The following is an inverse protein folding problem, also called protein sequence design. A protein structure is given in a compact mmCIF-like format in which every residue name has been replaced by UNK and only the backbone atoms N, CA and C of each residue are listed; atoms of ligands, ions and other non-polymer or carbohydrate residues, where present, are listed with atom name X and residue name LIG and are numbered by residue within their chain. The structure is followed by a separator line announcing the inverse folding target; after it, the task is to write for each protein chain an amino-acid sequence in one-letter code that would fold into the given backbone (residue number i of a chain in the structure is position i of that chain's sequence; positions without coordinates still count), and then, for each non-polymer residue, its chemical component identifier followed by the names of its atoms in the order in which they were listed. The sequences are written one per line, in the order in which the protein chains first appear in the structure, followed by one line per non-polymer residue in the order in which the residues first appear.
data_IF_585900250736
#
_entry.id   IF_585900250736
#
_cell.length_a   1.000
_cell.length_b   1.000
_cell.length_c   1.000
_cell.angle_alpha   90.00
_cell.angle_beta   90.00
_cell.angle_gamma   90.00
#
_symmetry.space_group_name_H-M   'P 1'
#
loop_
_entity.id
_entity.type
_entity.pdbx_description
1 polymer ?
#
# COMPACT_ATOMS: atom_id res chain seq x y z
N UNK A 1 -13.84 -24.47 1.43
CA UNK A 1 -14.23 -22.93 2.64
C UNK A 1 -15.13 -21.90 1.94
N UNK A 2 -15.75 -21.20 2.11
CA UNK A 2 -16.02 -19.82 1.50
C UNK A 2 -14.99 -18.59 1.71
N UNK A 3 -14.70 -18.31 0.54
CA UNK A 3 -13.85 -17.69 -0.13
C UNK A 3 -14.46 -16.07 0.92
N UNK A 4 -13.24 -15.11 1.19
CA UNK A 4 -13.52 -13.92 1.79
C UNK A 4 -14.53 -13.29 0.42
N UNK A 5 -15.27 -12.35 0.73
CA UNK A 5 -15.59 -11.24 -0.33
C UNK A 5 -14.90 -10.13 -0.42
N UNK A 6 -13.95 -9.47 1.08
CA UNK A 6 -12.61 -8.63 0.52
C UNK A 6 -11.30 -9.76 -0.09
N UNK A 7 -11.22 -9.31 -1.23
CA UNK A 7 -9.25 -9.96 -1.45
C UNK A 7 -8.82 -9.03 -2.14
N UNK A 8 -7.40 -9.18 -1.88
CA UNK A 8 -6.71 -7.95 -2.21
C UNK A 8 -5.39 -8.91 -2.40
N UNK A 9 -4.33 -8.86 -3.14
CA UNK A 9 -3.13 -8.69 -3.24
C UNK A 9 -2.25 -7.77 -4.14
N UNK A 10 -1.53 -7.50 -2.91
CA UNK A 10 -0.39 -5.95 -3.37
C UNK A 10 0.78 -5.87 -4.20
N UNK A 11 1.17 -6.22 -4.97
CA UNK A 11 2.55 -6.15 -5.60
C UNK A 11 3.19 -4.68 -5.77
N UNK A 12 4.53 -4.72 -4.85
CA UNK A 12 5.43 -3.47 -5.83
C UNK A 12 6.42 -4.31 -6.16
N UNK A 13 6.77 -3.78 -7.64
CA UNK A 13 7.77 -4.12 -8.81
C UNK A 13 8.72 -2.65 -9.02
N UNK A 14 10.13 -3.23 -9.10
CA UNK A 14 10.96 -2.26 -9.70
C UNK A 14 11.63 -2.94 -10.89
N UNK A 15 11.25 -2.35 -11.70
CA UNK A 15 11.67 -2.59 -13.48
C UNK A 15 13.06 -1.67 -13.63
N UNK A 16 14.06 -2.28 -14.23
CA UNK A 16 14.98 -1.57 -14.62
C UNK A 16 14.30 -1.08 -16.57
N UNK A 17 14.06 -0.15 -16.43
CA UNK A 17 13.32 0.28 -17.78
C UNK A 17 13.77 1.95 -18.13
N UNK A 18 13.34 2.54 -18.87
CA UNK A 18 13.43 3.91 -18.97
C UNK A 18 11.78 4.24 -19.46
N UNK A 19 11.69 5.78 -18.31
CA UNK A 19 10.68 6.10 -18.54
C UNK A 19 9.36 6.00 -19.53
N UNK A 20 9.98 5.45 -20.91
CA UNK A 20 9.02 5.58 -22.89
C UNK A 20 8.71 4.33 -22.55
N UNK A 21 9.46 3.61 -21.88
CA UNK A 21 8.82 1.86 -21.84
C UNK A 21 7.55 1.80 -20.49
N UNK A 22 7.31 2.98 -20.44
CA UNK A 22 6.23 2.49 -18.53
C UNK A 22 4.89 2.20 -19.26
N UNK A 23 4.36 2.79 -20.10
CA UNK A 23 3.21 2.37 -21.00
C UNK A 23 3.39 0.90 -21.15
N UNK A 24 3.97 0.36 -21.77
CA UNK A 24 4.37 -1.00 -22.40
C UNK A 24 4.20 -1.98 -21.31
N UNK A 25 4.96 -0.97 -19.99
CA UNK A 25 4.89 -2.42 -19.33
C UNK A 25 3.88 -2.24 -18.31
N UNK A 26 3.03 -1.11 -17.98
CA UNK A 26 1.55 -1.46 -17.75
C UNK A 26 0.79 -2.14 -18.36
N UNK A 27 1.02 -2.32 -19.81
CA UNK A 27 -0.22 -3.18 -20.13
C UNK A 27 0.50 -4.47 -20.08
N UNK A 28 1.79 -4.89 -20.35
CA UNK A 28 2.56 -6.46 -20.03
C UNK A 28 1.93 -6.60 -18.76
N UNK A 29 1.89 -5.83 -17.44
CA UNK A 29 1.79 -6.68 -16.27
C UNK A 29 0.03 -6.87 -16.26
N UNK A 30 -0.70 -6.01 -16.64
CA UNK A 30 -2.22 -6.30 -16.79
C UNK A 30 -2.50 -7.66 -17.44
N UNK A 31 -2.11 -7.40 -18.37
CA UNK A 31 -2.00 -9.29 -19.72
C UNK A 31 -1.56 -10.03 -18.61
N UNK A 32 -0.26 -10.18 -18.25
CA UNK A 32 0.18 -11.02 -17.27
C UNK A 32 -0.70 -11.86 -16.10
N UNK A 33 -1.25 -10.81 -15.35
CA UNK A 33 -1.82 -10.83 -13.63
C UNK A 33 -3.20 -11.10 -14.52
N UNK A 34 -3.82 -10.73 -15.49
CA UNK A 34 -5.23 -10.98 -15.82
C UNK A 34 -5.72 -12.63 -15.48
N UNK A 35 -4.75 -13.44 -15.80
CA UNK A 35 -5.42 -14.82 -15.60
C UNK A 35 -5.96 -14.92 -13.95
N UNK A 36 -4.90 -14.15 -13.25
CA UNK A 36 -4.93 -14.19 -11.88
C UNK A 36 -6.25 -13.82 -10.88
N UNK A 37 -6.81 -12.93 -11.95
CA UNK A 37 -7.99 -11.54 -11.17
C UNK A 37 -7.56 -10.26 -12.15
N UNK A 38 -8.40 -9.53 -11.30
CA UNK A 38 -9.11 -8.30 -12.18
C UNK A 38 -7.49 -7.38 -11.58
N UNK A 39 -6.24 -6.77 -12.76
CA UNK A 39 -5.48 -5.94 -12.09
C UNK A 39 -5.52 -4.61 -12.09
N UNK A 40 -5.39 -4.01 -11.26
CA UNK A 40 -5.78 -2.10 -11.32
C UNK A 40 -3.38 -1.99 -11.52
N UNK A 41 -3.31 -1.47 -12.14
CA UNK A 41 -1.88 -1.25 -12.55
C UNK A 41 -1.18 0.66 -12.68
N UNK A 42 -0.70 0.77 -11.16
CA UNK A 42 -0.37 2.36 -11.12
C UNK A 42 1.12 2.47 -11.39
N UNK A 43 1.46 2.96 -12.43
CA UNK A 43 3.09 3.39 -12.44
C UNK A 43 3.00 4.55 -11.87
N UNK A 44 3.85 4.64 -11.10
CA UNK A 44 4.85 5.77 -10.15
C UNK A 44 5.37 6.63 -10.86
N UNK A 45 6.34 6.05 -11.75
CA UNK A 45 7.52 6.05 -12.39
C UNK A 45 8.57 6.37 -11.82
N UNK A 46 10.09 6.59 -12.08
CA UNK A 46 11.24 6.56 -11.19
C UNK A 46 11.06 6.26 -9.83
N UNK A 47 11.79 5.04 -9.66
CA UNK A 47 11.92 5.01 -8.01
C UNK A 47 12.63 6.02 -7.39
N UNK A 48 12.36 6.89 -6.34
CA UNK A 48 13.50 7.66 -6.04
C UNK A 48 14.61 7.52 -5.28
N UNK A 49 14.85 6.11 -4.80
CA UNK A 49 16.13 5.54 -4.02
C UNK A 49 17.06 5.24 -5.22
N UNK A 50 16.71 4.77 -6.45
CA UNK A 50 17.07 4.13 -7.65
C UNK A 50 16.32 4.76 -9.00
N UNK A 51 16.91 5.72 -9.29
CA UNK A 51 15.86 6.63 -10.88
C UNK A 51 15.99 6.20 -11.45
N UNK A 52 16.85 5.32 -11.81
CA UNK A 52 17.16 4.64 -13.16
C UNK A 52 15.87 3.31 -13.31
N UNK A 53 15.43 2.46 -12.04
CA UNK A 53 14.45 2.19 -12.20
C UNK A 53 13.74 2.26 -12.07
N UNK A 54 11.88 1.86 -12.62
CA UNK A 54 10.50 2.20 -12.62
C UNK A 54 9.93 1.74 -11.61
N UNK A 55 9.63 2.33 -10.92
CA UNK A 55 8.12 1.69 -9.50
C UNK A 55 7.13 1.63 -9.81
N UNK A 56 5.95 0.66 -9.80
CA UNK A 56 4.84 0.11 -9.93
C UNK A 56 4.25 -0.31 -9.05
N UNK A 57 3.03 -0.18 -8.57
CA UNK A 57 2.09 -0.90 -7.79
C UNK A 57 1.07 -1.57 -8.44
N UNK A 58 1.14 -2.42 -7.92
CA UNK A 58 -0.47 -3.25 -8.66
C UNK A 58 -0.89 -3.63 -7.42
N UNK A 59 -2.26 -3.45 -7.64
CA UNK A 59 -3.55 -3.94 -6.75
C UNK A 59 -4.46 -4.89 -7.79
N UNK A 60 -4.37 -6.17 -6.95
CA UNK A 60 -4.66 -7.45 -7.62
C UNK A 60 -5.95 -8.14 -7.01
N UNK A 61 -7.20 -8.01 -7.74
CA UNK A 61 -8.46 -8.42 -6.92
C UNK A 61 -7.82 -10.70 -7.19
N UNK A 62 -7.79 -11.23 -6.77
CA UNK A 62 -7.65 -12.62 -7.14
C UNK A 62 -9.12 -13.25 -7.29
N UNK A 63 -9.03 -14.13 -8.12
CA UNK A 63 -10.63 -15.19 -8.29
C UNK A 63 -10.77 -16.08 -6.86
N UNK A 64 -9.26 -16.81 -6.74
CA UNK A 64 -9.50 -17.55 -5.75
C UNK A 64 -9.06 -16.53 -4.26
N UNK A 65 -8.18 -17.46 -3.55
CA UNK A 65 -7.50 -16.88 -2.33
C UNK A 65 -6.65 -15.66 -2.39
N UNK A 66 -6.51 -14.92 -2.22
CA UNK A 66 -4.69 -14.16 -1.91
C UNK A 66 -3.77 -14.81 -1.78
N UNK A 67 -3.80 -16.17 -0.52
CA UNK A 67 -3.08 -17.04 -0.30
C UNK A 67 -2.25 -17.79 -1.68
N UNK A 68 -3.37 -18.05 -2.04
CA UNK A 68 -3.45 -19.22 -3.73
C UNK A 68 -2.76 -18.70 -4.70
N UNK A 69 -3.25 -17.39 -4.56
CA UNK A 69 -2.55 -16.13 -5.73
C UNK A 69 -1.53 -15.79 -5.88
N UNK A 70 -1.40 -15.50 -4.65
CA UNK A 70 0.64 -15.22 -4.01
C UNK A 70 1.21 -16.34 -4.52
N UNK A 71 0.71 -18.07 -3.84
CA UNK A 71 1.60 -19.05 -4.32
C UNK A 71 1.33 -19.28 -6.00
N UNK A 72 0.65 -18.98 -6.42
CA UNK A 72 0.85 -19.25 -7.72
C UNK A 72 1.52 -18.08 -8.75
N UNK A 73 1.59 -16.76 -8.17
CA UNK A 73 2.50 -15.76 -8.55
C UNK A 73 3.93 -16.26 -8.50
N UNK A 74 4.47 -17.44 -7.54
CA UNK A 74 5.59 -17.90 -7.15
C UNK A 74 6.19 -17.07 -5.72
N UNK A 75 5.09 -16.29 -4.75
CA UNK A 75 5.30 -15.81 -2.99
C UNK A 75 5.02 -17.43 -2.65
N UNK A 76 6.31 -18.17 -2.04
CA UNK A 76 5.99 -19.24 -1.78
C UNK A 76 6.70 -19.25 -0.24
N UNK A 77 7.36 -18.26 0.34
CA UNK A 77 8.27 -18.30 2.01
C UNK A 77 7.20 -16.97 2.76
N UNK A 78 7.04 -17.17 3.70
CA UNK A 78 6.39 -16.10 4.82
C UNK A 78 8.06 -15.05 4.67
N UNK A 79 9.07 -15.44 4.39
CA UNK A 79 9.90 -14.06 3.88
C UNK A 79 9.32 -13.30 2.78
N UNK A 80 8.45 -13.96 1.79
CA UNK A 80 8.55 -13.46 0.28
C UNK A 80 7.57 -12.92 1.02
N UNK A 81 6.49 -13.14 1.83
CA UNK A 81 5.16 -12.32 2.56
C UNK A 81 5.91 -11.11 3.69
N UNK A 82 6.14 -9.99 3.34
CA UNK A 82 6.31 -8.94 4.10
C UNK A 82 7.02 -7.69 4.37
N UNK A 83 7.00 -6.98 4.93
CA UNK A 83 7.89 -5.40 4.37
C UNK A 83 9.68 -5.40 4.71
N UNK A 84 10.07 -6.59 5.18
CA UNK A 84 11.61 -6.79 5.67
C UNK A 84 12.67 -6.63 4.47
N UNK A 85 12.40 -6.90 3.34
CA UNK A 85 13.41 -7.28 2.33
C UNK A 85 13.19 -6.25 1.18
N UNK A 86 13.90 -5.66 1.22
CA UNK A 86 13.39 -3.91 0.07
C UNK A 86 13.88 -4.42 -1.20
N UNK A 87 14.74 -5.87 -1.18
CA UNK A 87 14.87 -5.96 -2.49
C UNK A 87 15.67 -7.34 -2.89
N UNK A 88 14.40 -8.61 -3.15
CA UNK A 88 14.81 -9.98 -3.15
C UNK A 88 14.48 -10.01 -4.79
N UNK A 89 16.14 -10.43 -5.13
CA UNK A 89 15.20 -11.22 -6.26
C UNK A 89 15.04 -12.49 -6.03
N UNK A 90 13.97 -12.59 -6.81
CA UNK A 90 13.11 -13.76 -6.31
C UNK A 90 13.97 -14.53 -7.71
N UNK A 91 14.30 -16.10 -7.25
CA UNK A 91 14.79 -17.18 -7.54
C UNK A 91 13.67 -18.65 -8.29
N UNK A 92 12.43 -17.91 -9.05
CA UNK A 92 11.87 -19.03 -9.69
C UNK A 92 10.94 -18.28 -10.52
N UNK A 93 11.22 -18.76 -11.77
CA UNK A 93 9.78 -19.25 -12.70
C UNK A 93 9.35 -17.75 -13.76
N UNK A 94 9.83 -17.82 -14.87
CA UNK A 94 9.27 -16.55 -15.26
C UNK A 94 8.75 -15.49 -14.99
N UNK A 95 9.55 -14.64 -14.60
CA UNK A 95 8.99 -13.01 -13.92
C UNK A 95 7.66 -12.89 -14.30
N UNK A 96 7.05 -11.68 -14.12
CA UNK A 96 6.02 -11.07 -14.87
C UNK A 96 6.49 -10.32 -16.11
N UNK A 97 7.65 -9.41 -15.81
CA UNK A 97 8.25 -9.09 -17.01
C UNK A 97 10.18 -9.49 -17.05
N UNK A 98 10.96 -9.75 -17.70
CA UNK A 98 12.48 -9.68 -17.81
C UNK A 98 13.15 -8.53 -17.40
N UNK A 99 12.68 -6.90 -17.24
CA UNK A 99 12.99 -5.80 -17.40
C UNK A 99 12.11 -5.71 -15.45
N UNK A 100 11.58 -7.00 -14.58
CA UNK A 100 11.60 -6.74 -13.32
C UNK A 100 12.62 -7.37 -12.30
N UNK A 101 13.30 -6.05 -12.00
CA UNK A 101 14.72 -6.95 -10.52
C UNK A 101 13.86 -7.48 -9.73
N UNK A 102 13.17 -6.44 -9.04
CA UNK A 102 12.63 -6.60 -7.61
C UNK A 102 11.18 -6.73 -7.60
N UNK A 103 10.32 -7.42 -7.08
CA UNK A 103 8.84 -7.66 -6.61
C UNK A 103 8.55 -8.01 -4.85
N UNK A 104 7.53 -6.84 -4.26
CA UNK A 104 7.11 -7.26 -2.94
C UNK A 104 5.84 -7.48 -3.18
N UNK A 105 5.28 -8.28 -1.94
CA UNK A 105 3.94 -8.61 -2.07
C UNK A 105 3.32 -8.84 -0.81
N UNK A 106 2.12 -8.31 -0.96
CA UNK A 106 1.16 -8.59 0.25
C UNK A 106 -0.30 -9.26 -0.07
N UNK A 107 -0.73 -10.06 0.82
CA UNK A 107 -2.25 -10.80 0.63
C UNK A 107 -3.32 -10.49 1.65
N UNK A 108 -4.43 -9.76 1.55
CA UNK A 108 -5.12 -9.18 2.55
C UNK A 108 -6.37 -9.98 1.99
N UNK A 109 -7.23 -10.47 2.95
CA UNK A 109 -8.46 -11.01 2.84
C UNK A 109 -9.39 -10.92 4.20
N UNK A 110 -10.29 -9.97 4.02
CA UNK A 110 -11.48 -10.18 5.00
C UNK A 110 -12.95 -10.04 4.73
N UNK A 111 -13.94 -10.02 5.38
CA UNK A 111 -15.32 -9.64 5.55
C UNK A 111 -15.73 -8.70 4.51
N UNK A 112 -14.85 -7.50 4.65
CA UNK A 112 -15.50 -6.67 4.19
C UNK A 112 -13.79 -5.54 3.64
N UNK A 113 -13.83 -4.39 2.81
CA UNK A 113 -12.65 -3.70 2.44
C UNK A 113 -12.39 -2.78 3.92
N UNK A 114 -11.09 -2.47 4.23
CA UNK A 114 -10.70 -1.37 4.95
C UNK A 114 -12.04 -0.60 4.82
N UNK A 115 -11.99 0.00 6.33
CA UNK A 115 -12.94 1.41 6.25
C UNK A 115 -11.92 2.69 6.18
N UNK A 116 -10.94 2.83 6.25
CA UNK A 116 -10.19 3.88 6.27
C UNK A 116 -8.66 3.49 5.79
N UNK A 117 -8.21 4.30 4.95
CA UNK A 117 -6.71 3.88 4.40
C UNK A 117 -5.64 4.71 5.00
N UNK A 118 -4.43 4.55 4.78
CA UNK A 118 -3.32 5.13 5.43
C UNK A 118 -2.84 6.74 4.99
N UNK A 119 -2.95 7.28 6.05
CA UNK A 119 -2.77 8.54 5.58
C UNK A 119 -4.05 9.53 6.02
N UNK A 120 -5.12 8.54 6.19
CA UNK A 120 -6.35 9.07 6.65
C UNK A 120 -6.19 9.72 8.04
N UNK A 121 -6.92 11.03 8.17
CA UNK A 121 -6.69 11.69 9.99
C UNK A 121 -8.38 11.19 10.05
N UNK A 122 -8.89 10.49 11.54
CA UNK A 122 -9.73 10.25 11.91
C UNK A 122 -9.68 10.62 13.34
N UNK A 123 -10.52 10.84 13.58
CA UNK A 123 -11.30 10.95 15.05
C UNK A 123 -11.83 10.15 16.38
N UNK A 124 -11.07 9.54 17.31
CA UNK A 124 -10.95 8.61 18.07
C UNK A 124 -12.29 8.69 19.07
N UNK A 125 -13.01 7.47 18.32
CA UNK A 125 -14.71 7.23 19.44
C UNK A 125 -14.46 7.45 20.92
N UNK A 126 -15.25 7.37 21.73
CA UNK A 126 -14.85 6.93 22.77
C UNK A 126 -15.60 5.29 23.23
N UNK A 127 -14.50 4.50 23.56
CA UNK A 127 -14.55 3.02 23.20
C UNK A 127 -13.78 2.66 24.74
N UNK A 128 -13.89 1.48 24.91
CA UNK A 128 -13.13 0.98 26.10
C UNK A 128 -11.37 0.53 25.81
N UNK A 129 -11.22 0.42 24.99
CA UNK A 129 -9.73 0.64 24.35
C UNK A 129 -9.09 2.17 24.21
N UNK A 130 -9.66 2.69 23.62
CA UNK A 130 -9.23 4.38 23.50
C UNK A 130 -9.50 4.80 25.13
N UNK A 131 -10.01 4.45 26.10
CA UNK A 131 -9.92 4.93 27.35
C UNK A 131 -9.12 4.42 27.74
N UNK A 132 -8.56 3.19 27.74
CA UNK A 132 -6.99 2.75 28.32
C UNK A 132 -5.88 3.26 27.66
N UNK A 133 -6.21 3.62 26.67
CA UNK A 133 -5.01 4.38 25.96
C UNK A 133 -4.95 6.21 25.81
N UNK A 134 -6.12 6.51 26.54
CA UNK A 134 -6.01 7.97 26.98
C UNK A 134 -6.38 9.05 25.40
N UNK A 135 -6.64 7.93 24.27
CA UNK A 135 -7.13 8.63 23.61
C UNK A 135 -8.83 8.87 23.14
N UNK A 136 -9.74 9.34 23.34
CA UNK A 136 -11.10 9.64 23.57
C UNK A 136 -10.95 10.65 22.85
N UNK A 137 -11.78 10.82 22.07
CA UNK A 137 -11.65 12.22 21.17
C UNK A 137 -10.64 13.40 20.24
N UNK A 138 -9.20 12.20 20.19
CA UNK A 138 -8.11 12.85 19.93
C UNK A 138 -7.99 12.33 18.42
N UNK A 139 -7.84 13.04 17.63
CA UNK A 139 -7.51 13.16 16.22
C UNK A 139 -6.04 12.24 16.05
N UNK A 140 -6.27 11.35 14.93
CA UNK A 140 -5.04 10.72 14.90
C UNK A 140 -4.73 10.10 13.44
N UNK A 141 -3.54 10.05 12.51
CA UNK A 141 -3.22 9.64 11.56
C UNK A 141 -3.10 8.09 11.66
N UNK A 142 -4.06 7.39 10.46
CA UNK A 142 -3.95 6.33 10.29
C UNK A 142 -3.06 5.83 9.66
N UNK A 143 -2.67 4.79 10.10
CA UNK A 143 -1.52 3.79 9.35
C UNK A 143 -2.00 3.05 8.30
N UNK A 144 -1.17 1.56 8.58
CA UNK A 144 -1.86 0.07 8.06
C UNK A 144 -2.69 -0.35 8.31
N UNK A 145 -3.94 -0.63 7.49
CA UNK A 145 -5.16 -1.70 7.67
C UNK A 145 -4.17 -3.21 7.96
N UNK A 146 -4.35 -3.41 9.04
CA UNK A 146 -4.19 -5.09 9.34
C UNK A 146 -5.22 -5.71 10.17
N UNK A 147 -5.08 -6.99 10.41
CA UNK A 147 -6.23 -8.07 10.69
C UNK A 147 -5.63 -9.03 11.88
N UNK A 148 -6.48 -9.56 12.68
CA UNK A 148 -5.96 -10.99 13.23
C UNK A 148 -5.47 -12.27 12.49
N UNK A 149 -4.50 -12.55 11.94
CA UNK A 149 -4.32 -13.84 11.26
C UNK A 149 -4.94 -15.29 11.33
N UNK A 150 -5.49 -15.05 12.40
CA UNK A 150 -5.50 -16.87 13.31
C UNK A 150 -7.55 -16.35 13.27
N UNK A 151 -7.96 -15.25 12.95
CA UNK A 151 -9.48 -15.45 12.71
C UNK A 151 -9.79 -15.72 11.33
N UNK A 152 -10.48 -16.22 10.75
CA UNK A 152 -10.71 -17.10 9.80
C UNK A 152 -11.45 -15.81 8.89
N UNK A 153 -11.08 -15.68 7.87
CA UNK A 153 -10.48 -14.68 6.47
C UNK A 153 -12.17 -13.87 6.19
N UNK A 154 -13.30 -14.62 6.46
CA UNK A 154 -14.56 -14.00 6.65
C UNK A 154 -15.42 -13.69 7.79
N UNK A 155 -14.37 -13.66 9.30
CA UNK A 155 -15.05 -13.08 10.26
C UNK A 155 -13.89 -11.57 10.28
N UNK A 156 -12.60 -11.84 9.89
CA UNK A 156 -11.65 -10.63 10.41
C UNK A 156 -12.10 -9.27 10.14
N UNK A 157 -11.77 -8.81 11.11
CA UNK A 157 -12.29 -6.94 11.42
C UNK A 157 -10.49 -6.42 11.08
N UNK A 158 -11.13 -5.41 10.50
CA UNK A 158 -9.77 -3.98 10.51
C UNK A 158 -9.62 -3.74 11.42
N UNK A 159 -8.27 -3.39 11.92
CA UNK A 159 -7.63 -3.08 13.31
C UNK A 159 -6.50 -1.92 11.95
N UNK A 160 -6.06 -1.00 12.91
CA UNK A 160 -5.01 0.35 12.46
C UNK A 160 -4.48 0.83 13.18
N UNK A 161 -2.83 0.53 12.93
CA UNK A 161 -1.84 1.42 13.86
C UNK A 161 -2.40 2.87 13.50
N UNK A 162 -2.15 3.35 14.63
CA UNK A 162 -2.74 5.17 14.48
C UNK A 162 -1.03 5.90 15.09
N UNK A 163 -1.26 7.01 14.32
CA UNK A 163 0.03 8.03 14.82
C UNK A 163 -0.81 8.98 15.66
N UNK A 164 -0.53 9.52 16.77
CA UNK A 164 -0.79 10.55 17.93
C UNK A 164 0.45 11.83 17.61
N UNK A 165 -0.27 12.81 17.30
CA UNK A 165 0.38 14.19 17.32
C UNK A 165 1.81 13.92 18.21
N UNK A 166 3.01 13.95 18.17
CA UNK A 166 3.75 14.67 19.37
C UNK A 166 4.40 13.05 20.44
N UNK A 167 4.03 11.87 19.45
CA UNK A 167 4.37 10.83 19.85
C UNK A 167 5.05 10.01 18.81
N UNK A 168 6.13 8.98 18.91
CA UNK A 168 6.93 8.18 18.50
C UNK A 168 6.46 7.14 18.15
N UNK A 169 5.97 6.47 18.94
CA UNK A 169 4.91 5.45 18.96
C UNK A 169 3.49 5.20 18.70
N UNK A 170 3.44 4.03 17.76
CA UNK A 170 1.96 3.89 17.28
C UNK A 170 0.93 2.90 17.77
N UNK A 171 -0.32 3.22 18.61
CA UNK A 171 -1.27 2.60 18.77
C UNK A 171 -2.13 1.67 17.95
N UNK A 172 -2.94 1.04 18.50
CA UNK A 172 -3.69 0.41 17.73
C UNK A 172 -5.32 0.33 17.64
N UNK A 173 -6.25 0.57 16.95
CA UNK A 173 -7.12 0.31 17.29
C UNK A 173 -7.86 -0.19 16.08
N UNK A 174 -9.33 -0.43 16.62
CA UNK A 174 -10.15 -1.29 15.60
C UNK A 174 -10.98 -0.19 14.94
N UNK A 175 -11.16 -0.75 13.64
CA UNK A 175 -12.20 0.28 12.96
C UNK A 175 -13.13 0.94 13.11
N UNK A 176 -13.97 0.28 14.05
CA UNK A 176 -15.34 0.51 14.92
C UNK A 176 -14.67 2.23 15.54
N UNK A 177 -13.59 2.05 16.05
CA UNK A 177 -13.45 3.19 17.15
C UNK A 177 -12.88 4.25 16.48
N UNK A 178 -13.04 4.57 15.24
CA UNK A 178 -12.56 5.47 14.59
C UNK A 178 -13.77 6.33 13.76
N UNK A 179 -13.85 7.42 13.66
CA UNK A 179 -14.75 8.51 12.74
C UNK A 179 -13.98 8.91 11.67
N UNK A 180 -14.08 9.05 10.46
CA UNK A 180 -13.41 9.66 9.55
C UNK A 180 -14.09 11.39 9.40
N UNK A 181 -12.58 12.15 9.81
CA UNK A 181 -12.37 13.44 9.40
C UNK A 181 -12.73 14.20 8.09
N UNK A 182 -12.35 13.00 6.91
CA UNK A 182 -12.80 13.26 5.42
C UNK A 182 -11.09 14.24 4.99
N UNK A 183 -10.42 14.25 6.24
CA UNK A 183 -8.90 15.02 5.98
C UNK A 183 -7.79 13.74 5.65
N UNK A 184 -6.46 14.41 4.60
CA UNK A 184 -5.56 13.05 4.69
C UNK A 184 -4.17 13.74 4.76
N UNK A 185 -3.30 13.02 5.21
CA UNK A 185 -2.06 13.87 4.74
C UNK A 185 -0.74 12.51 4.82
N UNK A 186 -0.08 12.89 3.85
CA UNK A 186 1.39 11.67 3.42
C UNK A 186 1.72 11.45 4.70
N UNK A 187 1.69 10.21 4.90
CA UNK A 187 2.11 8.76 6.07
C UNK A 187 3.40 8.06 5.22
N UNK A 188 4.31 8.56 5.30
CA UNK A 188 5.64 8.46 4.13
C UNK A 188 5.94 8.29 2.88
N UNK A 189 6.63 8.78 2.42
CA UNK A 189 6.85 9.04 1.11
C UNK A 189 6.63 9.89 0.11
N UNK A 190 6.81 11.47 0.67
CA UNK A 190 6.89 12.62 -0.11
C UNK A 190 7.60 13.92 0.89
N UNK A 191 8.75 13.54 0.92
CA UNK A 191 9.12 15.03 1.82
C UNK A 191 9.28 16.26 0.91
N UNK A 192 8.04 17.05 1.79
CA UNK A 192 8.64 17.66 1.31
C UNK A 192 9.20 18.68 1.27
N UNK A 193 10.18 19.43 1.01
CA UNK A 193 11.73 20.12 1.70
C UNK A 193 11.18 21.43 1.68
N UNK A 194 10.86 21.77 3.08
CA UNK A 194 10.59 22.73 3.78
C UNK A 194 12.08 23.55 3.98
N UNK A 195 12.04 24.45 2.97
CA UNK A 195 13.23 25.55 3.64
C UNK A 195 12.90 26.19 4.85
N UNK A 196 14.34 26.66 4.72
CA UNK A 196 14.49 27.44 6.62
C UNK A 196 13.86 28.44 7.07
N UNK A 197 12.94 28.77 6.02
CA UNK A 197 12.05 29.83 6.20
C UNK A 197 10.19 28.82 6.01
N UNK A 198 9.94 28.14 6.29
CA UNK A 198 8.85 27.59 6.31
C UNK A 198 7.82 27.20 5.39
N UNK A 199 8.11 28.00 4.09
CA UNK A 199 6.64 27.74 3.37
C UNK A 199 7.11 26.41 2.27
N UNK A 200 5.84 25.89 2.22
CA UNK A 200 5.56 24.85 1.31
C UNK A 200 5.86 24.99 0.04
N UNK A 201 7.07 24.51 -1.02
CA UNK A 201 7.01 24.67 -2.23
C UNK A 201 5.91 23.67 -3.36
N UNK A 202 5.10 24.33 -3.70
CA UNK A 202 3.98 23.89 -4.81
C UNK A 202 4.95 22.66 -5.56
N UNK A 203 5.03 21.87 -5.92
CA UNK A 203 5.40 21.28 -7.70
C UNK A 203 4.82 21.94 -8.59
N UNK A 204 5.10 22.99 -9.17
CA UNK A 204 4.39 23.24 -10.33
C UNK A 204 4.90 23.21 -11.45
N UNK A 205 4.52 21.39 -11.71
CA UNK A 205 4.17 21.56 -12.68
C UNK A 205 3.97 21.90 -14.09
N UNK A 206 4.38 22.52 -14.97
CA UNK A 206 3.58 23.08 -16.56
C UNK A 206 3.21 24.21 -16.73
N UNK A 207 3.62 25.05 -17.27
CA UNK A 207 3.75 25.71 -18.64
C UNK A 207 4.61 26.96 -19.05
N UNK A 208 5.29 26.72 -20.55
CA UNK A 208 5.99 28.15 -21.55
C UNK A 208 5.26 29.33 -21.19
N UNK A 209 6.15 30.26 -21.15
CA UNK A 209 6.09 31.21 -22.22
C UNK A 209 7.54 32.11 -22.41
N UNK A 210 7.95 32.45 -23.29
CA UNK A 210 8.79 33.01 -24.47
C UNK A 210 9.02 34.68 -24.13
N UNK A 211 9.83 35.19 -24.05
CA UNK A 211 10.42 36.40 -24.85
C UNK A 211 11.41 37.29 -23.31
N UNK A 212 12.23 37.78 -24.07
CA UNK A 212 13.19 38.00 -25.35
C UNK A 212 14.12 38.31 -25.09
#
# INVERSE_FOLDING_TARGET
MDLAPYRLVRLALWAEASPAENAVLTEHFRTVLAPHGEALVHAHGPYHRTPEMLHFKVDLTPRESASDCLRALGFIWEEDIGWSEWERPVNGGTFLHPAVYGAQADGLEAAAPPRFRTGEVAQVRDSPQARRLGLVGAEVIVGHPDYEEDTAPAQRTWHYSVHVSGQDETEDLAGSDLEPTGRRVPLYGERISVGPDGVVAESSGASRVITS
#
